data_IF_076742000978
#
_entry.id   IF_076742000978
#
_cell.length_a   1.000
_cell.length_b   1.000
_cell.length_c   1.000
_cell.angle_alpha   90.00
_cell.angle_beta   90.00
_cell.angle_gamma   90.00
#
_symmetry.space_group_name_H-M   'P 1'
#
loop_
_entity.id
_entity.type
_entity.pdbx_description
1 polymer ?
#
# COMPACT_ATOMS: atom_id res chain seq x y z
N UNK A 1 -5.31 -73.63 7.21
CA UNK A 1 -5.24 -72.25 8.17
C UNK A 1 -4.94 -71.07 7.39
N UNK A 2 -5.14 -69.95 8.01
CA UNK A 2 -4.23 -68.49 7.20
C UNK A 2 -3.64 -68.22 8.01
N UNK A 3 -2.36 -67.99 7.27
CA UNK A 3 -1.32 -67.37 7.94
C UNK A 3 -0.88 -65.76 7.03
N UNK A 4 -1.20 -64.92 7.26
CA UNK A 4 -0.89 -63.44 6.21
C UNK A 4 0.33 -63.01 6.42
N UNK A 5 1.12 -63.05 5.69
CA UNK A 5 2.70 -62.30 5.35
C UNK A 5 2.30 -61.30 5.19
N UNK A 6 2.42 -60.15 5.69
CA UNK A 6 2.32 -58.57 5.68
C UNK A 6 4.00 -58.17 4.68
N UNK A 7 3.81 -58.03 3.76
CA UNK A 7 4.72 -57.20 3.11
C UNK A 7 5.54 -55.83 3.44
N UNK A 8 5.92 -55.29 4.10
CA UNK A 8 6.42 -54.46 4.39
C UNK A 8 7.03 -53.61 3.31
N UNK A 9 6.26 -52.46 2.53
CA UNK A 9 7.62 -51.99 1.62
C UNK A 9 8.37 -50.59 2.44
N UNK A 10 9.65 -51.37 2.45
CA UNK A 10 11.07 -50.36 2.85
C UNK A 10 11.05 -49.59 1.30
N UNK A 11 10.64 -48.53 1.36
CA UNK A 11 10.99 -47.00 0.80
C UNK A 11 12.52 -46.73 1.27
N UNK A 12 12.96 -47.16 0.53
CA UNK A 12 14.65 -46.72 0.45
C UNK A 12 14.84 -45.14 0.69
N UNK A 13 14.71 -44.23 1.99
CA UNK A 13 14.89 -43.07 2.10
C UNK A 13 16.47 -42.57 1.12
N UNK A 14 16.65 -42.98 -0.06
CA UNK A 14 18.61 -41.95 -0.40
C UNK A 14 18.28 -40.94 0.68
N UNK A 15 19.77 -40.90 1.22
CA UNK A 15 20.44 -39.77 2.13
C UNK A 15 20.58 -38.83 1.16
N UNK A 16 19.96 -37.59 1.32
CA UNK A 16 19.63 -36.04 0.61
C UNK A 16 21.64 -35.66 0.80
N UNK A 17 21.97 -35.30 -0.08
CA UNK A 17 23.85 -35.66 -0.07
C UNK A 17 23.79 -34.00 0.15
N UNK A 18 24.31 -33.35 1.24
CA UNK A 18 24.73 -32.89 1.73
C UNK A 18 25.86 -32.39 0.78
N UNK A 19 26.10 -31.53 -0.44
CA UNK A 19 27.48 -30.83 -0.82
C UNK A 19 28.26 -30.17 0.58
N UNK A 20 29.71 -31.01 0.47
CA UNK A 20 30.41 -30.15 1.45
C UNK A 20 30.77 -28.79 1.03
N UNK A 21 29.98 -27.71 0.41
CA UNK A 21 30.11 -26.39 0.02
C UNK A 21 30.92 -25.53 1.48
N UNK A 22 32.12 -25.20 2.01
CA UNK A 22 32.17 -24.64 2.76
C UNK A 22 31.67 -23.51 3.01
N UNK A 23 31.20 -23.53 4.68
CA UNK A 23 30.09 -22.60 5.24
C UNK A 23 30.39 -21.25 4.96
N UNK A 24 30.16 -20.70 3.49
CA UNK A 24 29.64 -19.48 3.20
C UNK A 24 29.11 -18.45 4.36
N UNK A 25 29.87 -17.59 4.66
CA UNK A 25 29.10 -16.98 6.09
C UNK A 25 27.99 -15.83 5.51
N UNK A 26 27.07 -15.03 5.22
CA UNK A 26 25.98 -14.79 5.06
C UNK A 26 25.56 -13.40 6.36
N UNK A 27 25.62 -12.55 5.85
CA UNK A 27 25.02 -11.31 6.82
C UNK A 27 23.78 -11.74 6.80
N UNK A 28 22.36 -11.54 7.67
CA UNK A 28 21.38 -11.42 7.67
C UNK A 28 20.91 -10.05 8.13
N UNK A 29 20.10 -9.57 7.24
CA UNK A 29 19.45 -8.50 7.40
C UNK A 29 18.17 -8.81 7.19
N UNK A 30 17.42 -7.87 8.51
CA UNK A 30 15.91 -7.82 7.74
C UNK A 30 15.10 -6.25 7.50
N UNK A 31 14.78 -5.91 6.60
CA UNK A 31 13.86 -4.96 5.93
C UNK A 31 12.21 -4.87 6.63
N UNK A 32 11.88 -3.69 6.26
CA UNK A 32 10.61 -3.59 6.65
C UNK A 32 9.65 -2.40 5.13
N UNK A 33 8.85 -2.82 4.83
CA UNK A 33 8.00 -1.88 3.79
C UNK A 33 6.72 -1.81 4.29
N UNK A 34 6.60 -0.76 4.50
CA UNK A 34 5.39 0.01 5.49
C UNK A 34 4.64 0.50 4.06
N UNK A 35 3.30 -0.21 4.06
CA UNK A 35 2.13 0.67 3.28
C UNK A 35 1.20 1.39 4.12
N UNK A 36 0.95 2.49 4.03
CA UNK A 36 -0.63 3.26 3.87
C UNK A 36 -1.40 2.95 2.97
N UNK A 37 -2.59 3.27 2.99
CA UNK A 37 -3.89 2.49 2.28
C UNK A 37 -4.22 3.88 1.79
N UNK A 38 -4.88 3.72 0.56
CA UNK A 38 -5.69 4.68 -0.49
C UNK A 38 -6.97 5.24 0.82
N UNK A 39 -6.87 6.30 1.31
CA UNK A 39 -7.79 7.11 2.46
C UNK A 39 -9.00 7.82 1.10
N UNK A 40 -9.10 7.99 0.08
CA UNK A 40 -9.93 8.22 -0.80
C UNK A 40 -10.27 7.22 -1.71
N UNK A 41 -11.26 6.97 -2.46
CA UNK A 41 -11.72 6.42 -3.82
C UNK A 41 -10.73 7.00 -5.42
N UNK A 42 -10.25 5.57 -5.96
CA UNK A 42 -10.10 6.51 -7.07
C UNK A 42 -10.59 7.07 -7.90
N UNK A 43 -10.44 7.78 -8.77
CA UNK A 43 -11.23 8.73 -9.71
C UNK A 43 -11.66 7.72 -11.18
N UNK A 44 -13.19 8.17 -10.85
CA UNK A 44 -13.95 7.12 -12.13
C UNK A 44 -13.30 7.46 -13.60
N UNK A 45 -12.84 6.01 -14.69
CA UNK A 45 -12.44 6.75 -15.73
C UNK A 45 -13.80 6.89 -16.79
N UNK A 46 -13.28 7.54 -17.93
CA UNK A 46 -14.42 7.79 -18.90
C UNK A 46 -15.65 6.80 -19.09
N UNK A 47 -15.01 5.65 -19.29
CA UNK A 47 -15.78 4.71 -19.49
C UNK A 47 -16.59 4.19 -18.68
N UNK A 48 -15.79 4.00 -16.93
CA UNK A 48 -16.79 3.92 -15.73
C UNK A 48 -17.65 4.66 -15.66
N UNK A 49 -17.68 6.49 -16.07
CA UNK A 49 -18.55 7.20 -16.09
C UNK A 49 -19.68 7.15 -17.00
N UNK A 50 -19.54 6.35 -18.12
CA UNK A 50 -20.63 5.94 -19.52
C UNK A 50 -21.31 5.03 -18.91
N UNK A 51 -20.51 4.01 -18.65
CA UNK A 51 -21.29 2.80 -17.40
C UNK A 51 -22.10 2.85 -16.39
N UNK A 52 -21.55 3.55 -15.66
CA UNK A 52 -22.46 3.68 -14.25
C UNK A 52 -23.38 5.02 -14.57
N UNK A 53 -23.52 5.56 -15.60
CA UNK A 53 -24.65 6.33 -16.68
C UNK A 53 -25.49 5.73 -16.35
N UNK A 54 -25.56 4.77 -17.49
CA UNK A 54 -25.95 3.52 -17.95
C UNK A 54 -26.59 2.42 -17.17
N UNK A 55 -26.38 2.68 -15.87
CA UNK A 55 -26.50 1.46 -14.74
C UNK A 55 -27.47 2.22 -14.10
N UNK A 56 -27.18 3.28 -13.61
CA UNK A 56 -28.01 4.51 -12.97
C UNK A 56 -29.44 4.83 -14.07
N UNK A 57 -29.51 4.72 -15.44
CA UNK A 57 -30.62 5.22 -16.33
C UNK A 57 -31.41 3.86 -16.35
N UNK A 58 -30.78 2.56 -16.38
CA UNK A 58 -31.12 1.20 -16.09
C UNK A 58 -31.88 0.90 -14.90
N UNK A 59 -31.45 1.02 -13.72
CA UNK A 59 -31.61 1.36 -12.33
C UNK A 59 -33.28 2.12 -11.93
N UNK A 60 -33.30 3.31 -12.73
CA UNK A 60 -34.35 4.34 -13.07
C UNK A 60 -35.66 3.59 -13.62
N UNK A 61 -35.24 3.24 -14.44
CA UNK A 61 -36.19 2.66 -15.89
C UNK A 61 -36.61 1.57 -15.23
N UNK A 62 -36.23 0.48 -14.18
CA UNK A 62 -36.80 -0.80 -13.44
C UNK A 62 -37.06 -0.36 -12.29
N UNK A 63 -37.24 0.27 -11.66
CA UNK A 63 -36.94 0.99 -10.25
C UNK A 63 -38.82 1.29 -10.01
N UNK A 64 -39.36 0.70 -8.89
CA UNK A 64 -40.39 0.92 -8.90
C UNK A 64 -41.00 2.70 -7.67
N UNK A 65 -41.87 3.36 -8.42
CA UNK A 65 -41.82 5.03 -7.46
C UNK A 65 -41.48 4.63 -5.99
N UNK A 66 -40.85 5.54 -5.33
CA UNK A 66 -40.27 5.79 -4.01
C UNK A 66 -41.61 6.41 -3.14
N UNK A 67 -41.83 6.06 -2.36
CA UNK A 67 -42.57 6.99 -1.36
C UNK A 67 -42.47 8.56 -2.07
N UNK A 68 -41.32 8.93 -1.86
CA UNK A 68 -40.84 10.55 -2.00
C UNK A 68 -41.57 10.68 -3.27
N UNK A 69 -41.53 10.11 -4.49
CA UNK A 69 -41.93 10.35 -5.43
C UNK A 69 -42.97 10.55 -5.56
N UNK A 70 -44.60 9.27 -4.70
CA UNK A 70 -46.13 9.02 -5.11
C UNK A 70 -45.81 10.25 -4.24
N UNK A 71 -45.55 11.26 -2.80
CA UNK A 71 -45.57 11.77 -2.29
C UNK A 71 -45.98 13.40 -3.45
N UNK A 72 -44.49 13.37 -4.02
CA UNK A 72 -44.34 14.22 -5.15
C UNK A 72 -45.70 14.83 -5.91
N UNK A 73 -46.09 13.52 -6.72
CA UNK A 73 -47.30 13.50 -7.25
C UNK A 73 -48.99 13.98 -6.67
N UNK A 74 -48.52 13.23 -5.31
CA UNK A 74 -49.50 13.64 -4.68
C UNK A 74 -49.80 15.20 -4.27
N UNK A 75 -48.97 16.03 -3.75
CA UNK A 75 -48.79 17.22 -3.78
C UNK A 75 -48.78 18.43 -5.16
N UNK A 76 -48.50 17.63 -6.20
CA UNK A 76 -48.79 18.33 -7.28
C UNK A 76 -50.23 18.30 -7.66
N UNK A 77 -50.66 17.37 -7.45
CA UNK A 77 -52.39 16.66 -8.14
C UNK A 77 -53.27 17.66 -6.68
N UNK A 78 -52.70 17.45 -5.67
CA UNK A 78 -53.54 18.90 -4.60
C UNK A 78 -53.41 20.14 -5.34
N UNK A 79 -51.96 20.33 -5.31
CA UNK A 79 -51.85 22.02 -5.79
C UNK A 79 -52.74 22.08 -7.30
N UNK A 80 -53.09 21.26 -8.25
CA UNK A 80 -53.56 21.38 -9.02
C UNK A 80 -55.11 21.56 -9.12
N UNK A 81 -55.87 20.55 -8.03
CA UNK A 81 -57.70 21.17 -7.75
C UNK A 81 -57.85 22.25 -7.11
N UNK A 82 -56.63 22.71 -5.69
CA UNK A 82 -57.17 23.95 -5.31
C UNK A 82 -56.79 25.14 -6.49
N UNK A 83 -55.77 25.06 -7.44
CA UNK A 83 -55.83 26.06 -8.62
C UNK A 83 -57.54 25.90 -9.24
N UNK A 84 -57.98 24.76 -9.70
CA UNK A 84 -59.62 24.50 -9.75
C UNK A 84 -60.45 24.78 -8.92
N UNK A 85 -60.27 25.09 -7.60
CA UNK A 85 -61.37 25.89 -7.04
C UNK A 85 -62.23 24.95 -6.26
N UNK A 86 -61.81 23.30 -6.35
CA UNK A 86 -62.24 22.77 -5.83
C UNK A 86 -62.28 21.70 -4.84
N UNK A 87 -61.14 22.37 -3.64
CA UNK A 87 -60.52 21.39 -2.67
C UNK A 87 -60.21 22.73 -1.35
N UNK A 88 -60.44 22.73 -0.65
CA UNK A 88 -59.98 23.37 0.87
C UNK A 88 -58.53 23.74 0.88
N UNK A 89 -57.68 24.79 1.14
CA UNK A 89 -56.76 25.09 1.45
C UNK A 89 -56.22 24.37 2.89
N UNK A 90 -57.09 24.40 4.03
CA UNK A 90 -56.78 24.08 5.18
C UNK A 90 -55.89 22.40 5.25
N UNK A 91 -56.12 21.51 4.07
CA UNK A 91 -55.44 20.35 3.91
C UNK A 91 -53.93 20.61 3.75
N UNK A 92 -53.31 21.24 3.45
CA UNK A 92 -52.19 21.71 3.20
C UNK A 92 -50.84 21.18 4.10
N UNK A 93 -49.94 20.25 3.31
CA UNK A 93 -48.56 19.69 4.34
C UNK A 93 -48.23 21.01 4.76
N UNK A 94 -47.77 21.04 6.03
CA UNK A 94 -46.90 22.40 6.73
C UNK A 94 -45.77 22.18 5.89
N UNK A 95 -45.08 20.84 4.89
CA UNK A 95 -44.24 21.28 4.19
C UNK A 95 -44.21 20.12 2.62
N UNK A 96 -44.27 20.87 1.76
CA UNK A 96 -44.44 19.73 0.62
C UNK A 96 -43.11 19.02 0.41
N UNK A 97 -43.20 18.10 -0.52
CA UNK A 97 -41.95 17.74 -1.04
C UNK A 97 -40.81 18.32 -1.62
N UNK A 98 -41.09 19.46 -2.28
CA UNK A 98 -40.42 20.37 -2.97
C UNK A 98 -39.70 21.25 -1.81
N UNK A 99 -40.18 21.90 -1.13
CA UNK A 99 -39.81 22.68 0.31
C UNK A 99 -38.83 21.66 0.99
N UNK A 100 -38.85 20.44 1.24
CA UNK A 100 -38.22 19.51 1.70
C UNK A 100 -36.80 19.23 0.41
N UNK A 101 -36.95 19.09 -0.36
CA UNK A 101 -35.53 19.03 -1.64
C UNK A 101 -35.24 20.56 -1.39
N UNK A 102 -35.64 21.65 -1.56
CA UNK A 102 -34.95 22.75 -1.54
C UNK A 102 -34.36 23.15 -0.26
N UNK A 103 -34.70 22.60 0.49
CA UNK A 103 -34.25 22.86 2.43
C UNK A 103 -33.01 21.79 1.91
N UNK A 104 -32.87 20.59 1.49
CA UNK A 104 -31.73 19.80 1.15
C UNK A 104 -30.81 20.32 0.26
N UNK A 105 -31.22 20.57 -0.40
CA UNK A 105 -30.24 21.04 -1.75
C UNK A 105 -29.63 22.76 -0.88
N UNK A 106 -30.54 23.12 -0.02
CA UNK A 106 -29.90 24.41 0.90
C UNK A 106 -28.67 23.98 1.57
N UNK A 107 -28.65 23.17 2.45
CA UNK A 107 -28.07 22.04 3.44
C UNK A 107 -26.70 21.77 2.57
N UNK A 108 -27.19 21.14 1.76
CA UNK A 108 -25.87 20.98 0.81
C UNK A 108 -24.75 21.68 0.11
N UNK A 109 -25.70 22.99 -0.38
CA UNK A 109 -24.94 24.11 -0.60
C UNK A 109 -24.19 24.66 -0.04
N UNK A 110 -24.37 24.61 1.54
CA UNK A 110 -23.84 25.24 2.63
C UNK A 110 -23.06 24.40 3.27
N UNK A 111 -22.68 23.17 2.97
CA UNK A 111 -21.50 22.02 3.47
C UNK A 111 -20.59 22.03 2.32
N UNK A 112 -19.15 22.69 2.33
CA UNK A 112 -18.17 22.74 2.06
C UNK A 112 -17.32 20.82 1.83
N UNK A 113 -17.66 20.09 1.18
CA UNK A 113 -16.48 19.20 1.00
C UNK A 113 -15.13 19.73 0.83
N UNK A 114 -13.89 19.18 1.64
CA UNK A 114 -12.83 19.18 1.84
C UNK A 114 -12.35 18.51 0.27
N UNK A 115 -11.46 19.14 -0.06
CA UNK A 115 -11.14 19.17 -1.56
C UNK A 115 -9.93 17.77 -1.28
N UNK A 116 -10.57 17.10 -2.29
CA UNK A 116 -9.40 15.84 -2.86
C UNK A 116 -8.30 15.58 -3.11
N UNK A 117 -7.62 16.98 -3.69
CA UNK A 117 -6.42 17.35 -3.83
C UNK A 117 -5.90 18.31 -2.63
N UNK A 118 -4.65 18.03 -1.88
CA UNK A 118 -4.01 18.35 -1.07
C UNK A 118 -3.22 19.52 -1.08
N UNK A 119 -2.59 20.81 -0.41
CA UNK A 119 -2.18 21.77 -0.51
C UNK A 119 -0.05 20.70 -0.56
N UNK A 120 -0.06 19.67 -0.40
CA UNK A 120 1.19 18.69 0.09
C UNK A 120 1.38 17.66 -1.42
N UNK A 121 0.07 18.03 -2.19
CA UNK A 121 -0.45 17.51 -3.76
C UNK A 121 0.40 18.46 -4.45
N UNK A 122 -0.02 19.95 -4.51
CA UNK A 122 0.06 21.22 -4.87
C UNK A 122 1.62 21.21 -4.69
N UNK A 123 2.44 21.20 -3.32
CA UNK A 123 3.79 21.25 -3.14
C UNK A 123 4.48 20.10 -3.67
N UNK A 124 4.03 19.19 -3.97
CA UNK A 124 5.14 17.91 -3.65
C UNK A 124 5.41 17.21 -3.24
N UNK A 125 5.26 17.76 -1.56
CA UNK A 125 5.92 17.56 -0.14
C UNK A 125 5.90 16.04 -0.15
N UNK A 126 6.96 15.23 -0.77
CA UNK A 126 7.46 13.74 -0.66
C UNK A 126 7.34 13.13 1.38
N UNK A 127 7.60 14.85 2.03
CA UNK A 127 7.50 14.03 3.42
C UNK A 127 5.90 13.72 4.34
N UNK A 128 5.24 14.22 3.43
CA UNK A 128 3.91 14.41 4.00
C UNK A 128 3.10 13.11 3.71
N UNK A 129 2.36 12.57 4.96
CA UNK A 129 1.22 11.27 4.77
C UNK A 129 0.10 11.70 3.96
N UNK A 130 -0.38 13.34 3.69
CA UNK A 130 -1.35 13.37 3.03
C UNK A 130 -1.86 13.85 1.48
N UNK A 131 -0.32 13.49 1.15
CA UNK A 131 -0.25 13.64 -0.64
C UNK A 131 -0.81 12.40 -0.95
N UNK A 132 -1.28 12.38 -2.05
CA UNK A 132 -1.83 11.30 -2.95
C UNK A 132 -2.82 10.33 -2.54
N UNK A 133 -3.87 10.71 -1.36
CA UNK A 133 -4.78 10.31 -0.93
C UNK A 133 -5.63 9.14 -1.79
N UNK A 134 -5.61 9.27 -3.13
CA UNK A 134 -5.73 8.30 -3.52
C UNK A 134 -5.78 6.70 -4.36
N UNK A 135 -4.25 6.86 -3.62
CA UNK A 135 -3.03 5.79 -4.17
C UNK A 135 -2.47 5.17 -2.47
N UNK A 136 -2.01 4.09 -2.22
CA UNK A 136 -1.55 3.62 -1.68
C UNK A 136 -0.30 4.70 -1.12
N UNK A 137 0.23 4.11 -0.37
CA UNK A 137 1.80 4.82 -0.10
C UNK A 137 2.60 4.21 0.92
N UNK A 138 4.13 4.16 1.04
CA UNK A 138 4.65 3.37 1.46
C UNK A 138 5.96 4.27 1.90
N UNK A 139 6.44 4.45 3.40
CA UNK A 139 7.31 4.64 4.11
C UNK A 139 8.72 4.64 4.12
N UNK A 140 9.30 5.19 3.82
CA UNK A 140 11.30 5.57 3.40
C UNK A 140 12.18 5.68 4.38
N UNK A 141 13.15 5.40 4.52
CA UNK A 141 14.28 6.29 5.37
C UNK A 141 15.60 6.07 5.28
N UNK A 142 16.27 7.09 4.95
CA UNK A 142 17.72 7.23 4.81
C UNK A 142 19.08 6.21 6.44
N UNK A 143 19.48 5.50 5.76
CA UNK A 143 20.71 4.87 6.67
C UNK A 143 21.93 4.60 5.83
N UNK A 144 23.00 4.61 7.11
CA UNK A 144 24.69 4.47 6.94
C UNK A 144 24.92 3.09 6.58
N UNK A 145 26.22 3.00 6.27
CA UNK A 145 26.79 1.69 6.51
C UNK A 145 28.23 1.83 5.69
N UNK A 146 28.66 2.30 7.32
CA UNK A 146 30.21 2.12 7.33
C UNK A 146 30.65 3.15 6.03
N UNK A 147 31.75 3.87 6.36
CA UNK A 147 32.98 4.72 5.39
C UNK A 147 33.64 4.57 4.30
N UNK A 148 33.17 3.14 3.70
CA UNK A 148 33.70 3.34 2.33
C UNK A 148 32.66 2.72 1.11
N UNK A 149 32.87 2.89 0.06
CA UNK A 149 32.34 2.70 -1.18
C UNK A 149 32.41 1.20 -1.78
N UNK A 150 31.49 0.31 -2.38
CA UNK A 150 31.53 -0.75 -3.24
C UNK A 150 30.76 -0.74 -4.10
N UNK A 151 30.51 -1.17 -5.14
CA UNK A 151 29.70 -1.48 -6.16
C UNK A 151 29.63 -2.70 -6.57
N UNK A 152 28.31 -2.93 -6.57
CA UNK A 152 27.32 -4.38 -6.70
C UNK A 152 27.03 -4.11 -8.19
N UNK A 153 27.34 -5.64 -8.84
CA UNK A 153 27.51 -6.14 -9.99
C UNK A 153 26.05 -5.86 -10.40
N UNK A 154 25.76 -5.67 -11.66
CA UNK A 154 24.01 -6.19 -12.16
C UNK A 154 24.33 -7.77 -12.75
N UNK A 155 23.10 -8.16 -12.52
CA UNK A 155 22.81 -9.20 -13.01
C UNK A 155 21.71 -9.36 -13.66
N UNK A 156 21.79 -10.24 -14.67
CA UNK A 156 20.78 -10.04 -16.09
C UNK A 156 19.27 -9.58 -16.25
N UNK A 157 18.40 -9.16 -16.90
CA UNK A 157 16.98 -8.72 -16.69
C UNK A 157 16.10 -9.82 -16.66
N UNK A 158 15.15 -10.15 -16.40
CA UNK A 158 13.79 -10.15 -17.23
C UNK A 158 12.73 -9.36 -17.43
N UNK A 159 11.70 -9.27 -18.44
CA UNK A 159 11.25 -8.33 -18.91
C UNK A 159 10.06 -8.24 -18.58
N UNK A 160 9.58 -7.34 -17.43
CA UNK A 160 7.84 -8.05 -16.98
C UNK A 160 7.25 -6.44 -17.24
N UNK A 161 6.48 -6.10 -18.01
CA UNK A 161 5.55 -4.82 -18.36
C UNK A 161 4.06 -5.55 -17.41
N UNK A 162 3.76 -4.65 -16.31
CA UNK A 162 2.77 -3.81 -16.06
C UNK A 162 3.31 -2.96 -14.79
N UNK A 163 1.49 -2.53 -14.93
CA UNK A 163 1.85 -0.77 -14.61
C UNK A 163 1.13 -0.52 -12.76
N UNK A 164 1.44 0.85 -12.43
CA UNK A 164 0.84 1.57 -11.08
C UNK A 164 0.97 0.26 -9.49
N UNK A 165 1.27 1.35 -8.53
CA UNK A 165 1.07 1.09 -7.34
C UNK A 165 2.19 1.88 -6.68
N UNK A 166 1.80 2.25 -5.30
CA UNK A 166 3.17 3.12 -4.66
C UNK A 166 4.01 2.53 -3.58
N UNK A 167 5.58 2.85 -3.42
CA UNK A 167 6.62 1.69 -3.61
C UNK A 167 7.87 2.94 -2.47
N UNK A 168 8.65 1.75 -2.19
CA UNK A 168 9.55 2.46 -1.41
C UNK A 168 11.20 2.66 -1.81
N UNK A 169 11.72 3.66 -1.71
CA UNK A 169 13.01 4.23 -1.83
C UNK A 169 13.96 5.24 -0.79
N UNK A 170 14.82 4.88 -0.31
CA UNK A 170 16.22 6.34 -0.10
C UNK A 170 17.48 5.92 0.11
N UNK A 171 18.23 7.26 -0.51
CA UNK A 171 19.44 6.81 -0.37
C UNK A 171 20.79 7.23 0.49
N UNK A 172 20.97 5.51 -0.27
CA UNK A 172 22.78 5.23 0.84
C UNK A 172 24.04 5.45 0.38
N UNK A 173 24.68 6.25 0.44
CA UNK A 173 25.97 6.13 0.39
C UNK A 173 27.04 5.14 0.05
N UNK A 174 27.08 4.57 -0.75
CA UNK A 174 28.55 4.35 -0.75
C UNK A 174 30.09 5.20 -0.95
N UNK A 175 30.89 5.53 -0.10
CA UNK A 175 31.20 6.40 -0.59
C UNK A 175 30.32 8.10 -0.83
N UNK A 176 31.17 8.43 -1.68
CA UNK A 176 30.46 9.74 -2.67
C UNK A 176 28.84 9.35 -3.35
N UNK A 177 28.45 8.17 -3.72
CA UNK A 177 27.65 7.98 -4.49
C UNK A 177 26.61 7.35 -3.80
N UNK A 178 24.67 7.85 -3.94
CA UNK A 178 24.00 7.13 -2.81
C UNK A 178 23.01 6.62 -3.73
N UNK A 179 22.43 5.57 -2.41
CA UNK A 179 21.21 4.87 -3.42
C UNK A 179 20.26 4.15 -2.96
N UNK A 180 18.99 4.41 -3.45
CA UNK A 180 18.01 3.98 -3.11
C UNK A 180 16.97 2.72 -2.36
N UNK A 181 17.03 2.40 -1.32
CA UNK A 181 16.56 1.16 -0.71
C UNK A 181 15.25 1.25 0.04
N UNK A 182 14.76 -0.02 0.92
CA UNK A 182 14.24 0.00 2.00
C UNK A 182 15.01 0.12 3.44
N UNK A 183 14.23 0.86 4.82
CA UNK A 183 14.58 0.63 6.11
C UNK A 183 15.25 -1.23 6.48
N UNK A 184 16.38 -1.19 6.30
CA UNK A 184 16.87 -2.31 7.44
C UNK A 184 17.93 -2.21 8.31
N UNK A 185 17.68 -3.46 9.16
CA UNK A 185 18.72 -3.57 10.36
C UNK A 185 19.28 -5.06 10.66
N UNK A 186 20.65 -4.93 10.68
CA UNK A 186 21.14 -6.32 10.59
C UNK A 186 20.17 -7.22 11.89
N UNK A 187 19.94 -8.83 11.62
CA UNK A 187 19.66 -9.08 12.64
C UNK A 187 20.70 -10.09 13.77
N UNK A 188 20.22 -9.58 15.50
CA UNK A 188 20.87 -10.07 16.31
C UNK A 188 20.38 -11.90 16.32
N UNK A 189 21.09 -12.19 16.96
CA UNK A 189 21.33 -13.79 17.11
C UNK A 189 19.87 -14.49 18.11
N UNK A 190 19.44 -13.18 19.15
CA UNK A 190 18.95 -13.73 20.39
C UNK A 190 17.54 -13.25 19.79
N UNK A 191 17.12 -12.79 18.76
CA UNK A 191 15.74 -12.32 17.92
C UNK A 191 15.12 -12.72 16.53
N UNK A 192 13.95 -13.37 16.92
CA UNK A 192 13.68 -13.27 14.96
C UNK A 192 13.45 -12.78 14.22
N UNK A 193 13.51 -12.53 13.07
CA UNK A 193 13.49 -12.32 11.68
C UNK A 193 12.11 -10.98 12.16
N UNK A 194 11.06 -11.96 12.43
CA UNK A 194 10.27 -10.45 12.58
C UNK A 194 10.24 -10.01 13.78
N UNK A 195 10.60 -9.91 15.05
CA UNK A 195 11.17 -8.74 16.22
C UNK A 195 11.97 -8.39 16.07
N UNK A 196 13.12 -8.32 14.97
CA UNK A 196 14.09 -7.83 14.22
C UNK A 196 13.32 -6.13 13.83
N UNK A 197 12.27 -7.17 12.31
CA UNK A 197 11.36 -5.86 11.79
C UNK A 197 10.79 -4.59 12.95
N UNK A 198 10.01 -5.55 14.20
CA UNK A 198 9.65 -4.65 14.94
C UNK A 198 10.14 -3.87 16.05
N UNK A 199 11.62 -3.98 15.95
CA UNK A 199 12.21 -3.32 16.28
C UNK A 199 13.36 -2.16 15.28
N UNK A 200 13.01 -2.31 14.21
CA UNK A 200 13.24 -2.16 13.02
C UNK A 200 12.26 -0.58 13.25
N UNK A 201 11.16 -0.81 13.50
CA UNK A 201 9.91 -0.19 12.93
C UNK A 201 10.02 1.10 14.19
N UNK A 202 10.40 0.75 15.42
CA UNK A 202 10.62 1.31 16.52
C UNK A 202 11.94 2.69 16.56
N UNK A 203 13.29 1.31 15.79
CA UNK A 203 14.31 2.53 15.76
C UNK A 203 14.36 3.40 14.56
N UNK A 204 13.67 2.93 13.73
CA UNK A 204 13.60 3.87 12.28
C UNK A 204 12.29 5.10 12.33
N UNK A 205 10.77 4.83 12.97
CA UNK A 205 9.88 5.67 13.08
C UNK A 205 9.49 5.92 14.03
N UNK A 206 10.21 5.79 15.00
CA UNK A 206 9.76 6.34 16.67
C UNK A 206 8.74 5.56 16.75
N UNK A 207 8.11 6.30 18.39
CA UNK A 207 7.31 5.38 18.85
C UNK A 207 5.74 5.39 18.77
N UNK A 208 5.31 6.75 17.71
CA UNK A 208 4.20 7.34 17.51
C UNK A 208 3.65 6.82 16.34
N UNK A 209 4.62 6.13 15.45
CA UNK A 209 4.21 5.83 13.96
C UNK A 209 3.98 4.09 14.20
N UNK A 210 2.47 3.97 14.66
CA UNK A 210 2.14 2.45 14.64
C UNK A 210 1.82 1.88 12.82
N UNK A 211 2.89 1.12 13.15
CA UNK A 211 2.73 0.13 12.04
C UNK A 211 2.42 -1.41 12.12
N UNK A 212 1.78 -1.94 11.58
CA UNK A 212 1.29 -4.02 11.74
C UNK A 212 2.02 -4.44 10.75
N UNK A 213 2.89 -5.24 10.87
CA UNK A 213 4.07 -6.10 10.33
C UNK A 213 2.59 -7.59 9.90
N UNK A 214 2.54 -7.74 8.54
CA UNK A 214 1.67 -8.40 7.95
C UNK A 214 1.73 -10.14 7.94
N UNK A 215 2.21 -10.93 9.21
CA UNK A 215 2.34 -11.89 9.02
C UNK A 215 3.75 -12.69 9.82
N UNK A 216 3.87 -13.74 9.79
CA UNK A 216 5.82 -14.25 10.19
C UNK A 216 6.39 -14.61 9.20
N UNK A 217 6.11 -14.23 8.37
CA UNK A 217 7.20 -14.65 6.94
C UNK A 217 7.15 -13.55 6.32
N UNK A 218 8.79 -13.77 5.40
CA UNK A 218 9.13 -12.37 4.81
C UNK A 218 8.02 -12.15 3.41
N UNK A 219 7.80 -11.25 3.28
CA UNK A 219 6.80 -11.16 1.93
C UNK A 219 8.34 -10.96 0.70
N UNK A 220 9.53 -11.00 0.88
CA UNK A 220 10.48 -10.29 0.08
C UNK A 220 11.65 -10.97 0.48
N UNK A 221 12.48 -11.19 -0.62
CA UNK A 221 13.84 -11.64 -0.43
C UNK A 221 15.07 -10.93 -1.32
N UNK A 222 15.72 -10.41 -1.05
CA UNK A 222 16.90 -9.33 -1.88
C UNK A 222 18.38 -10.49 -1.38
N UNK A 223 19.62 -10.63 -2.30
CA UNK A 223 20.93 -11.36 -1.80
C UNK A 223 21.71 -10.15 -2.44
N UNK A 224 22.80 -9.66 -2.16
CA UNK A 224 24.09 -8.88 -2.94
C UNK A 224 25.19 -9.64 -2.31
N UNK A 225 26.52 -9.76 -3.20
CA UNK A 225 27.77 -10.33 -2.86
C UNK A 225 28.32 -9.14 -2.48
N UNK A 226 29.19 -8.65 -1.25
CA UNK A 226 29.99 -7.45 -1.35
C UNK A 226 31.22 -7.63 -2.30
N UNK A 227 32.16 -6.64 -2.27
CA UNK A 227 33.39 -6.64 -3.08
C UNK A 227 34.17 -7.29 -2.41
N UNK A 228 35.37 -7.79 -2.34
CA UNK A 228 36.16 -8.59 -2.56
C UNK A 228 36.99 -8.50 -1.12
N UNK A 229 37.09 -6.81 -1.24
CA UNK A 229 37.50 -6.08 0.06
C UNK A 229 36.78 -5.78 1.38
N UNK A 230 35.89 -6.15 1.26
CA UNK A 230 35.14 -6.28 2.80
C UNK A 230 34.76 -8.11 3.08
N UNK A 231 34.79 -8.69 2.03
CA UNK A 231 35.17 -10.16 2.32
C UNK A 231 35.60 -10.61 2.94
N UNK A 232 37.16 -10.15 2.50
CA UNK A 232 38.50 -10.19 3.48
C UNK A 232 38.21 -9.81 5.28
N UNK A 233 37.31 -8.63 5.30
CA UNK A 233 37.13 -7.92 6.66
C UNK A 233 35.53 -8.28 7.32
N UNK A 234 34.83 -8.73 7.02
CA UNK A 234 33.72 -9.40 8.00
C UNK A 234 34.05 -10.61 7.58
N UNK A 235 34.69 -11.10 6.57
CA UNK A 235 34.39 -13.27 6.85
C UNK A 235 33.28 -13.42 5.94
N UNK A 236 32.27 -12.40 5.77
CA UNK A 236 31.06 -12.56 5.15
C UNK A 236 30.99 -12.56 3.53
N UNK A 237 30.26 -13.57 2.66
CA UNK A 237 30.73 -13.36 1.24
C UNK A 237 29.44 -12.10 0.66
N UNK A 238 28.65 -11.91 1.46
CA UNK A 238 27.70 -10.95 1.48
C UNK A 238 26.46 -10.84 2.32
N UNK A 239 25.32 -10.07 1.77
CA UNK A 239 24.25 -9.76 2.85
C UNK A 239 22.89 -10.65 2.06
N UNK A 240 22.22 -11.18 2.73
CA UNK A 240 20.56 -11.73 2.78
C UNK A 240 19.47 -10.73 3.56
N UNK A 241 19.10 -9.87 2.83
CA UNK A 241 18.21 -9.29 3.02
C UNK A 241 16.38 -9.54 3.21
N UNK A 242 16.18 -10.11 3.99
CA UNK A 242 14.15 -10.72 4.74
C UNK A 242 13.68 -9.71 4.82
N UNK A 243 12.66 -9.12 3.45
CA UNK A 243 11.20 -8.13 3.36
C UNK A 243 10.36 -8.61 4.12
N UNK A 244 10.39 -7.89 5.13
CA UNK A 244 8.22 -7.82 6.09
C UNK A 244 7.83 -6.73 5.88
N UNK A 245 6.62 -7.30 5.16
CA UNK A 245 5.65 -6.25 4.69
C UNK A 245 4.35 -5.60 5.93
N UNK A 246 4.41 -4.64 6.08
CA UNK A 246 3.90 -3.73 7.64
C UNK A 246 2.81 -2.54 6.74
N UNK A 247 1.35 -2.63 7.30
CA UNK A 247 0.30 -1.52 7.03
C UNK A 247 0.82 -0.41 7.90
N UNK A 248 0.56 0.99 7.88
CA UNK A 248 0.30 1.63 8.25
C UNK A 248 -0.57 1.69 9.02
N UNK A 249 -1.32 2.36 10.35
CA UNK A 249 -2.25 2.23 11.13
C UNK A 249 -2.42 3.86 11.43
N UNK A 250 -1.58 4.37 11.93
CA UNK A 250 -1.73 6.14 12.31
C UNK A 250 -0.14 6.26 13.10
N UNK A 251 -0.17 8.00 12.85
CA UNK A 251 1.30 8.58 13.45
C UNK A 251 2.12 9.19 12.15
N UNK A 252 2.65 9.69 12.76
CA UNK A 252 3.66 10.28 12.09
C UNK A 252 5.42 9.77 12.52
N UNK A 253 5.85 9.77 11.44
CA UNK A 253 7.87 9.70 11.52
C UNK A 253 8.47 10.84 12.48
N UNK A 254 7.98 10.86 13.64
CA UNK A 254 8.89 11.69 14.62
C UNK A 254 10.36 11.98 15.19
N UNK A 255 11.14 10.94 14.62
CA UNK A 255 12.44 11.04 14.66
C UNK A 255 13.14 11.60 14.14
N UNK A 256 13.30 13.17 14.37
CA UNK A 256 14.36 14.31 13.61
C UNK A 256 15.58 13.78 13.25
N UNK A 257 16.08 14.11 12.20
CA UNK A 257 17.40 13.67 11.33
C UNK A 257 17.68 12.58 10.14
N UNK A 258 16.18 11.80 9.92
CA UNK A 258 16.09 10.89 9.43
C UNK A 258 15.10 11.44 7.65
N UNK A 259 16.65 11.51 6.97
CA UNK A 259 15.19 11.89 5.54
C UNK A 259 14.58 10.80 5.16
N UNK A 260 13.45 11.24 5.25
CA UNK A 260 12.12 10.18 5.00
C UNK A 260 11.31 10.20 4.11
N UNK A 261 11.25 9.91 3.06
CA UNK A 261 10.13 10.13 2.20
C UNK A 261 8.57 9.21 1.87
N UNK A 262 7.75 9.00 0.87
CA UNK A 262 6.39 8.78 0.34
C UNK A 262 6.35 9.00 -1.11
N UNK A 263 6.61 7.44 -1.53
CA UNK A 263 6.80 7.34 -3.03
C UNK A 263 6.29 6.82 -4.01
N UNK A 264 5.81 7.42 -4.91
CA UNK A 264 4.64 6.20 -6.25
C UNK A 264 5.95 5.42 -6.74
N UNK A 265 5.43 3.99 -7.71
CA UNK A 265 6.14 2.95 -8.19
C UNK A 265 7.14 4.41 -9.25
N UNK A 266 6.41 5.26 -10.10
CA UNK A 266 7.15 6.01 -10.91
C UNK A 266 8.32 6.91 -10.27
N UNK A 267 8.12 7.62 -9.15
CA UNK A 267 8.96 7.84 -8.44
C UNK A 267 10.38 6.78 -7.73
N UNK A 268 9.95 5.33 -7.24
CA UNK A 268 10.78 5.07 -6.84
C UNK A 268 11.49 4.12 -8.21
N UNK A 269 10.50 3.75 -9.58
CA UNK A 269 11.55 3.27 -10.26
C UNK A 269 12.38 4.47 -10.82
N UNK A 270 12.76 5.33 -10.53
CA UNK A 270 13.74 6.66 -11.05
C UNK A 270 14.81 6.35 -9.64
N UNK A 271 14.36 6.13 -8.88
CA UNK A 271 15.02 6.51 -7.55
C UNK A 271 15.39 5.20 -7.14
N UNK A 272 15.26 3.97 -6.97
CA UNK A 272 15.74 2.28 -6.88
C UNK A 272 17.10 1.73 -7.70
N UNK A 273 17.80 1.14 -7.16
CA UNK A 273 18.83 0.08 -8.08
C UNK A 273 17.75 -0.54 -8.76
N UNK A 274 18.04 -1.09 -9.95
CA UNK A 274 17.08 -1.66 -11.42
C UNK A 274 16.79 -3.14 -10.34
N UNK A 275 17.80 -3.40 -10.10
CA UNK A 275 17.82 -4.49 -9.24
C UNK A 275 17.34 -5.15 -8.04
N UNK A 276 17.39 -3.73 -7.29
CA UNK A 276 16.93 -4.03 -5.96
C UNK A 276 15.19 -3.88 -6.38
N UNK A 277 14.33 -3.05 -7.08
CA UNK A 277 13.41 -2.45 -8.05
C UNK A 277 12.67 -3.86 -8.10
N UNK A 278 13.39 -5.09 -9.09
CA UNK A 278 12.72 -5.39 -9.54
C UNK A 278 12.54 -6.85 -8.15
N UNK A 279 13.12 -6.65 -7.63
CA UNK A 279 13.18 -7.53 -6.04
C UNK A 279 11.84 -6.87 -5.17
N UNK A 280 11.74 -5.48 -5.23
CA UNK A 280 10.99 -5.00 -4.10
C UNK A 280 9.47 -5.00 -5.16
N UNK A 281 9.80 -4.99 -6.25
CA UNK A 281 8.07 -4.65 -6.83
C UNK A 281 7.25 -6.40 -7.14
N UNK A 282 7.85 -7.02 -6.64
CA UNK A 282 6.67 -8.55 -6.96
C UNK A 282 5.47 -8.79 -5.44
N UNK A 283 6.36 -8.10 -4.63
CA UNK A 283 5.73 -8.82 -3.39
C UNK A 283 4.45 -7.62 -3.70
N UNK A 284 4.21 -6.36 -3.93
CA UNK A 284 3.35 -5.66 -3.83
C UNK A 284 2.07 -5.67 -4.41
N UNK A 285 0.70 -5.27 -4.31
CA UNK A 285 -0.16 -5.13 -4.80
C UNK A 285 -0.57 -4.85 -6.59
N UNK A 286 -1.21 -4.87 -7.50
CA UNK A 286 -1.09 -4.19 -8.80
C UNK A 286 -2.22 -3.13 -8.58
N UNK A 287 -2.38 -2.33 -9.11
CA UNK A 287 -3.55 -1.58 -8.80
C UNK A 287 -3.67 -1.06 -10.21
N UNK A 288 -4.50 -1.24 -10.80
CA UNK A 288 -5.75 -1.50 -12.35
C UNK A 288 -6.45 -0.73 -12.34
#
# INVERSE_FOLDING_TARGET
MLLNTIRTVNRAILPRSYSTVSPEKWDLFTAVCIERKPVITPALNELEKSYYKYLQDVEHERSFKSDFEVRMELDKKQAELIKQGTADADVVVKQTAQDFLDANNEQLNKFKFADRITEADKENNQTSLKRKLDKHLVLVTKQKFGDKSYYILPQSPRNGKLDKHLVLVTKQKFGDKSYYILPQSPRNDSETLRQAAERLLKDYCGNDLKAQICGNAPTGFYKYKYPHTVQEKSGSLGAKVFIYFARYRKGDVTKKGLDFKWLDRIELKKELHPNYHDSVSQFLVDEE
#
